data_IF_697134535857
#
_entry.id   IF_697134535857
#
_cell.length_a   1.000
_cell.length_b   1.000
_cell.length_c   1.000
_cell.angle_alpha   90.00
_cell.angle_beta   90.00
_cell.angle_gamma   90.00
#
_symmetry.space_group_name_H-M   'P 1'
#
loop_
_entity.id
_entity.type
_entity.pdbx_description
1 polymer ?
#
# COMPACT_ATOMS: atom_id res chain seq x y z
N UNK A 1 1.02 16.85 -37.55
CA UNK A 1 -0.02 16.38 -36.87
C UNK A 1 -0.18 17.27 -36.31
N UNK A 2 -1.55 17.79 -35.43
CA UNK A 2 -1.78 18.57 -34.75
C UNK A 2 -1.65 18.13 -33.20
N UNK A 3 -0.51 19.46 -32.71
CA UNK A 3 -0.30 19.01 -31.01
C UNK A 3 -1.67 18.97 -30.59
N UNK A 4 -1.86 18.27 -30.03
CA UNK A 4 -2.66 18.16 -28.25
C UNK A 4 -2.25 18.08 -26.83
N UNK A 5 -3.00 18.96 -25.94
CA UNK A 5 -2.48 18.87 -24.59
C UNK A 5 -1.56 17.60 -24.10
N UNK A 6 -0.64 18.05 -23.42
CA UNK A 6 -0.05 16.95 -22.51
C UNK A 6 0.96 17.51 -21.46
N UNK A 7 1.13 16.57 -20.55
CA UNK A 7 1.70 16.76 -19.00
C UNK A 7 1.89 15.21 -18.51
N UNK A 8 2.20 15.84 -16.67
CA UNK A 8 2.10 14.55 -15.97
C UNK A 8 1.43 14.73 -14.48
N UNK A 9 0.60 13.43 -14.10
CA UNK A 9 0.45 13.69 -12.77
C UNK A 9 1.12 12.86 -11.62
N UNK A 10 0.74 13.36 -10.63
CA UNK A 10 1.15 13.03 -9.64
C UNK A 10 0.17 11.92 -8.75
N UNK A 11 0.66 10.53 -9.07
CA UNK A 11 -0.52 9.27 -8.27
C UNK A 11 0.48 8.04 -7.78
N UNK A 12 -0.17 8.51 -6.69
CA UNK A 12 -0.85 8.67 -5.70
C UNK A 12 0.04 10.46 -5.26
N UNK A 13 -0.80 11.34 -4.22
CA UNK A 13 -0.77 12.41 -4.10
C UNK A 13 0.95 12.54 -3.50
N UNK A 14 0.94 13.10 -3.37
CA UNK A 14 2.58 13.48 -2.12
C UNK A 14 1.65 13.99 -1.08
N UNK A 15 1.63 13.52 0.38
CA UNK A 15 1.56 13.74 1.51
C UNK A 15 2.24 15.23 2.09
N UNK A 16 1.73 15.59 3.47
CA UNK A 16 2.41 16.81 3.82
C UNK A 16 3.70 15.96 4.89
N UNK A 17 3.87 15.42 4.79
CA UNK A 17 4.51 14.31 5.97
C UNK A 17 6.33 14.58 5.46
N UNK A 18 7.05 15.01 6.58
CA UNK A 18 8.29 15.15 6.30
C UNK A 18 9.31 14.46 5.50
N UNK A 19 9.04 12.63 5.18
CA UNK A 19 9.48 12.33 3.91
C UNK A 19 9.32 12.50 2.56
N UNK A 20 7.50 12.75 2.06
CA UNK A 20 7.85 13.19 0.72
C UNK A 20 8.02 14.85 0.44
N UNK A 21 8.13 15.37 1.54
CA UNK A 21 8.17 17.13 1.30
C UNK A 21 9.67 17.03 1.36
N UNK A 22 10.50 16.00 1.74
CA UNK A 22 11.96 15.99 1.63
C UNK A 22 12.37 15.63 -0.04
N UNK A 23 11.54 14.78 -0.43
CA UNK A 23 11.92 14.47 -1.76
C UNK A 23 11.64 15.08 -2.50
N UNK A 24 10.82 15.99 -2.15
CA UNK A 24 10.12 17.06 -2.89
C UNK A 24 10.91 18.54 -3.28
N UNK A 25 11.49 18.28 -2.30
CA UNK A 25 12.18 19.99 -1.92
C UNK A 25 13.78 19.05 -2.74
N UNK A 26 14.24 18.41 -2.46
CA UNK A 26 15.75 17.50 -3.18
C UNK A 26 14.81 17.78 -5.14
N UNK A 27 14.04 17.38 -5.34
CA UNK A 27 13.35 17.85 -6.81
C UNK A 27 13.18 18.79 -7.05
N UNK A 28 12.79 20.03 -6.80
CA UNK A 28 12.74 21.52 -6.48
C UNK A 28 13.99 22.15 -6.94
N UNK A 29 15.03 21.38 -5.76
CA UNK A 29 16.69 22.11 -5.92
C UNK A 29 16.99 21.23 -7.70
N UNK A 30 16.73 20.52 -7.84
CA UNK A 30 17.01 19.77 -9.18
C UNK A 30 16.87 20.40 -10.39
N UNK A 31 15.56 20.74 -10.13
CA UNK A 31 14.97 21.64 -11.44
C UNK A 31 15.40 22.90 -11.11
N UNK A 32 15.85 23.64 -10.10
CA UNK A 32 16.06 24.93 -9.93
C UNK A 32 17.70 25.11 -10.53
N UNK A 33 18.40 23.77 -10.27
CA UNK A 33 19.38 23.69 -11.00
C UNK A 33 19.44 23.56 -12.61
N UNK A 34 18.78 23.11 -13.13
CA UNK A 34 18.50 22.73 -14.28
C UNK A 34 18.24 24.06 -15.16
N UNK A 35 17.28 24.74 -14.61
CA UNK A 35 16.69 25.84 -15.17
C UNK A 35 17.02 27.33 -14.70
N UNK A 36 18.21 27.23 -14.35
CA UNK A 36 18.82 28.81 -13.71
C UNK A 36 19.40 29.13 -15.16
N UNK A 37 19.20 30.58 -14.89
CA UNK A 37 19.57 31.23 -16.22
C UNK A 37 18.59 30.99 -17.32
N UNK A 38 17.00 29.94 -17.11
CA UNK A 38 16.31 30.17 -18.11
C UNK A 38 15.04 31.49 -17.80
N UNK A 39 14.99 32.40 -18.99
CA UNK A 39 14.71 33.63 -19.40
C UNK A 39 12.88 33.05 -18.92
N UNK A 40 12.55 32.10 -19.15
CA UNK A 40 10.87 31.70 -19.29
C UNK A 40 10.82 30.73 -18.02
N UNK A 41 11.73 30.77 -17.66
CA UNK A 41 11.30 29.99 -16.29
C UNK A 41 11.41 31.28 -14.77
N UNK A 42 9.97 31.53 -14.18
CA UNK A 42 9.90 32.15 -13.22
C UNK A 42 10.13 31.73 -11.70
N UNK A 43 11.05 31.87 -11.03
CA UNK A 43 11.39 31.26 -9.69
C UNK A 43 10.67 32.11 -8.78
N UNK A 44 8.96 32.37 -7.96
CA UNK A 44 8.30 33.18 -7.22
C UNK A 44 8.69 32.09 -5.52
N UNK A 45 8.20 32.86 -4.93
CA UNK A 45 8.02 32.75 -3.36
C UNK A 45 7.81 31.35 -3.43
N UNK A 46 6.58 31.12 -4.07
CA UNK A 46 5.79 30.00 -3.32
C UNK A 46 5.69 28.65 -4.57
N UNK A 47 6.22 28.96 -6.26
CA UNK A 47 6.33 28.19 -7.40
C UNK A 47 6.85 28.36 -8.65
N UNK A 48 7.06 27.72 -8.96
CA UNK A 48 8.35 27.83 -10.11
C UNK A 48 6.83 28.06 -11.49
N UNK A 49 7.01 28.83 -12.23
CA UNK A 49 6.06 29.16 -13.21
C UNK A 49 7.24 28.92 -14.82
N UNK A 50 6.81 28.51 -15.88
CA UNK A 50 7.09 27.94 -16.62
C UNK A 50 6.15 29.36 -18.12
N UNK A 51 6.58 30.10 -18.74
CA UNK A 51 5.86 30.81 -19.35
C UNK A 51 4.86 30.28 -20.54
N UNK A 52 5.44 28.97 -20.98
CA UNK A 52 5.09 28.63 -22.23
C UNK A 52 3.69 27.73 -22.05
N UNK A 53 3.37 28.18 -20.99
CA UNK A 53 1.53 27.66 -20.45
C UNK A 53 1.30 27.88 -19.34
N UNK A 54 -0.72 28.46 -19.21
CA UNK A 54 -0.95 28.62 -17.84
C UNK A 54 -1.23 27.91 -16.84
N UNK A 55 -0.76 26.60 -16.73
CA UNK A 55 -0.78 25.77 -15.67
C UNK A 55 0.55 25.31 -15.10
N UNK A 56 1.83 25.53 -16.11
CA UNK A 56 2.81 24.97 -16.17
C UNK A 56 3.24 25.39 -14.72
N UNK A 57 3.43 25.13 -13.71
CA UNK A 57 3.18 25.23 -12.44
C UNK A 57 4.25 24.19 -11.79
N UNK A 58 4.97 24.64 -11.16
CA UNK A 58 5.11 23.87 -9.84
C UNK A 58 5.71 24.21 -8.09
N UNK A 59 4.80 23.80 -7.17
CA UNK A 59 4.48 24.23 -6.05
C UNK A 59 5.97 24.09 -5.46
N UNK A 60 6.67 24.87 -4.63
CA UNK A 60 7.54 24.51 -3.85
C UNK A 60 7.34 23.62 -2.37
N UNK A 61 5.50 23.32 -2.24
CA UNK A 61 5.43 22.84 -1.55
C UNK A 61 4.65 21.77 -2.10
N UNK A 62 5.41 20.45 -2.28
CA UNK A 62 4.71 18.92 -2.99
C UNK A 62 3.41 18.68 -2.72
N UNK A 63 2.62 18.51 -1.34
CA UNK A 63 1.79 17.83 -1.47
C UNK A 63 0.43 18.71 -1.28
N UNK A 64 1.02 20.49 -2.27
CA UNK A 64 -0.17 20.78 -3.33
C UNK A 64 -0.16 20.39 -4.65
N UNK A 65 0.91 19.41 -5.20
CA UNK A 65 1.19 19.10 -6.65
C UNK A 65 0.02 18.14 -6.90
N UNK A 66 -0.38 18.41 -8.13
CA UNK A 66 -1.41 17.79 -8.35
C UNK A 66 -1.29 16.92 -10.14
N UNK A 67 -0.69 18.12 -11.08
CA UNK A 67 -0.55 18.27 -12.44
C UNK A 67 0.66 19.34 -12.66
N UNK A 68 1.36 18.91 -13.55
CA UNK A 68 2.38 19.57 -14.54
C UNK A 68 1.87 19.51 -16.26
N UNK A 69 0.83 20.66 -16.72
CA UNK A 69 0.93 19.89 -18.28
C UNK A 69 0.01 20.99 -18.51
N UNK A 70 -0.22 20.92 -20.10
CA UNK A 70 -0.82 22.42 -21.11
C UNK A 70 -2.30 22.26 -20.79
N UNK A 71 -3.09 22.90 -21.81
CA UNK A 71 -4.37 23.56 -22.25
C UNK A 71 -4.22 23.70 -23.35
N UNK A 72 -5.36 23.57 -24.14
CA UNK A 72 -5.17 23.80 -25.57
C UNK A 72 -5.06 24.97 -26.33
N UNK A 73 -5.01 26.01 -25.37
CA UNK A 73 -4.52 27.48 -26.23
C UNK A 73 -3.31 27.62 -25.47
N UNK A 74 -2.48 26.77 -24.79
CA UNK A 74 -1.08 27.06 -24.50
C UNK A 74 0.02 27.04 -25.87
N UNK A 75 1.36 27.47 -25.47
CA UNK A 75 2.24 26.91 -26.35
C UNK A 75 2.86 25.64 -26.45
N UNK A 76 2.02 25.11 -27.49
CA UNK A 76 2.22 23.26 -27.13
C UNK A 76 3.39 22.68 -27.17
N UNK A 77 4.63 23.78 -28.09
CA UNK A 77 5.73 23.48 -28.51
C UNK A 77 6.96 23.56 -27.86
N UNK A 78 6.93 24.61 -27.01
CA UNK A 78 7.96 25.17 -25.79
C UNK A 78 7.28 24.55 -24.80
N UNK A 79 6.21 24.06 -24.22
CA UNK A 79 5.89 23.55 -23.14
C UNK A 79 6.04 22.21 -22.95
N UNK A 80 6.02 21.22 -24.56
CA UNK A 80 6.72 19.69 -24.33
C UNK A 80 7.97 19.56 -24.22
N UNK A 81 8.94 20.46 -24.22
CA UNK A 81 10.16 20.07 -24.25
C UNK A 81 10.29 20.34 -22.45
N UNK A 82 9.65 21.44 -22.00
CA UNK A 82 9.78 21.24 -20.43
C UNK A 82 8.95 20.22 -19.73
N UNK A 83 8.07 19.62 -20.29
CA UNK A 83 7.41 18.41 -19.68
C UNK A 83 8.24 17.42 -19.78
N UNK A 84 8.67 17.07 -20.94
CA UNK A 84 9.58 15.96 -21.07
C UNK A 84 10.54 15.89 -20.56
N UNK A 85 11.48 16.73 -20.13
CA UNK A 85 12.30 16.98 -18.97
C UNK A 85 12.23 16.99 -17.91
N UNK A 86 10.93 17.31 -17.19
CA UNK A 86 10.52 17.52 -16.26
C UNK A 86 9.90 16.10 -15.76
N UNK A 87 9.86 15.49 -16.78
CA UNK A 87 8.70 14.05 -16.23
C UNK A 87 10.14 12.85 -16.03
N UNK A 88 11.41 13.14 -16.71
CA UNK A 88 12.75 12.63 -17.01
C UNK A 88 13.23 12.80 -15.17
N UNK A 89 13.25 14.06 -14.65
CA UNK A 89 13.58 14.47 -13.60
C UNK A 89 12.61 13.85 -12.50
N UNK A 90 11.30 13.81 -12.52
CA UNK A 90 10.60 13.40 -11.70
C UNK A 90 10.65 11.92 -12.02
N UNK A 91 10.54 11.35 -12.30
CA UNK A 91 11.01 10.16 -12.13
C UNK A 91 12.13 9.21 -11.68
N UNK A 92 13.65 10.36 -11.56
CA UNK A 92 14.43 9.83 -10.82
C UNK A 92 13.80 9.77 -9.54
N UNK A 93 13.44 10.69 -8.57
CA UNK A 93 12.57 10.96 -7.40
C UNK A 93 11.44 10.18 -7.16
N UNK A 94 10.28 10.08 -8.06
CA UNK A 94 8.80 9.44 -7.69
C UNK A 94 8.38 8.32 -8.60
N UNK A 95 9.15 8.22 -9.14
CA UNK A 95 8.97 6.72 -10.25
C UNK A 95 7.64 6.54 -10.70
N UNK A 96 6.68 5.22 -10.52
CA UNK A 96 5.67 5.26 -11.00
C UNK A 96 4.35 6.50 -10.71
N UNK A 97 4.60 7.04 -9.28
CA UNK A 97 4.18 8.05 -9.22
C UNK A 97 3.91 9.00 -10.44
N UNK A 98 4.74 9.32 -11.26
CA UNK A 98 4.79 10.21 -12.42
C UNK A 98 3.82 9.37 -13.61
N UNK A 99 2.69 9.99 -13.93
CA UNK A 99 1.46 9.39 -14.60
C UNK A 99 1.88 10.31 -15.50
N UNK A 100 2.84 9.91 -16.83
CA UNK A 100 2.68 11.04 -17.89
C UNK A 100 1.47 10.75 -19.01
N UNK A 101 0.75 11.72 -19.48
CA UNK A 101 -0.24 11.35 -20.51
C UNK A 101 0.08 12.91 -21.89
N UNK A 102 -0.48 11.89 -22.78
CA UNK A 102 -0.66 12.98 -24.03
C UNK A 102 -2.33 12.62 -24.33
N UNK A 103 -2.89 13.60 -25.15
CA UNK A 103 -4.43 13.48 -25.66
C UNK A 103 -4.20 13.04 -27.36
N UNK A 104 -2.69 13.49 -27.61
CA UNK A 104 -2.74 12.96 -29.27
C UNK A 104 -2.77 11.58 -28.99
N UNK A 105 -2.53 10.53 -28.25
CA UNK A 105 -2.18 9.40 -27.86
C UNK A 105 -3.10 8.16 -27.28
N UNK A 106 -4.31 9.16 -27.53
CA UNK A 106 -5.25 8.72 -26.54
C UNK A 106 -5.27 8.68 -25.03
N UNK A 107 -4.96 9.44 -23.78
CA UNK A 107 -4.19 9.52 -22.58
C UNK A 107 -4.53 10.71 -22.47
N UNK A 108 -5.43 10.77 -21.33
CA UNK A 108 -5.63 11.55 -19.92
C UNK A 108 -5.38 12.17 -18.96
N UNK A 109 -5.11 13.10 -18.34
CA UNK A 109 -4.82 13.21 -17.40
C UNK A 109 -5.49 12.79 -16.23
N UNK A 110 -5.11 11.68 -14.81
CA UNK A 110 -5.61 11.56 -14.32
C UNK A 110 -6.54 12.30 -13.05
N UNK A 111 -6.44 13.53 -12.93
CA UNK A 111 -6.80 14.91 -12.14
C UNK A 111 -8.25 15.18 -13.28
N UNK A 112 -9.32 15.80 -12.34
CA UNK A 112 -10.50 16.53 -13.28
C UNK A 112 -9.85 17.86 -13.31
N UNK A 113 -10.27 18.63 -13.96
CA UNK A 113 -9.67 20.33 -14.53
C UNK A 113 -10.04 20.72 -13.64
N UNK A 114 -11.07 20.45 -12.72
CA UNK A 114 -11.62 21.24 -11.11
C UNK A 114 -10.53 20.80 -10.09
N UNK A 115 -10.28 19.62 -9.78
CA UNK A 115 -9.16 19.55 -8.77
C UNK A 115 -8.31 19.96 -8.60
N UNK A 116 -7.72 20.10 -10.14
CA UNK A 116 -6.08 20.71 -10.46
C UNK A 116 -6.64 22.48 -10.50
N UNK A 117 -7.30 23.14 -10.68
CA UNK A 117 -7.71 24.61 -10.46
C UNK A 117 -7.62 24.87 -9.00
N UNK A 118 -8.38 24.16 -8.04
CA UNK A 118 -8.43 24.08 -6.82
C UNK A 118 -7.42 23.66 -6.02
N UNK A 119 -6.35 23.45 -6.19
CA UNK A 119 -5.01 22.84 -6.32
C UNK A 119 -4.10 24.28 -6.07
N UNK A 120 -3.89 24.63 -7.62
CA UNK A 120 -3.31 25.85 -8.14
C UNK A 120 -3.56 27.18 -6.97
N UNK A 121 -4.29 27.10 -6.67
CA UNK A 121 -5.48 28.08 -5.78
C UNK A 121 -4.36 28.30 -4.56
N UNK A 122 -3.92 26.95 -3.93
CA UNK A 122 -3.53 26.63 -2.90
C UNK A 122 -1.70 27.40 -3.02
N UNK A 123 -1.28 27.45 -3.67
CA UNK A 123 -0.07 27.87 -4.27
C UNK A 123 0.22 29.22 -3.57
N UNK A 124 -0.54 30.16 -3.76
CA UNK A 124 -0.44 31.55 -3.39
C UNK A 124 -0.61 31.54 -1.83
N UNK A 125 -1.49 30.58 -1.28
CA UNK A 125 -1.80 30.54 0.53
C UNK A 125 -0.51 29.94 0.91
N UNK A 126 -0.44 31.06 1.96
CA UNK A 126 0.43 29.85 3.18
C UNK A 126 -0.28 28.74 3.75
N UNK A 127 0.57 27.87 4.09
CA UNK A 127 0.60 26.66 4.75
C UNK A 127 -0.20 27.17 6.03
N UNK A 128 -1.13 27.11 6.60
CA UNK A 128 -1.34 26.87 7.64
C UNK A 128 -0.70 26.64 8.81
N UNK A 129 -0.12 27.56 9.78
CA UNK A 129 1.24 26.80 10.75
C UNK A 129 1.32 25.61 11.07
N UNK A 130 2.05 24.25 10.72
CA UNK A 130 2.16 23.27 10.90
C UNK A 130 0.85 23.04 12.25
N UNK A 131 -0.50 22.84 11.16
CA UNK A 131 -1.25 21.96 12.18
C UNK A 131 -1.00 21.01 12.90
N UNK A 132 -1.01 21.02 14.24
CA UNK A 132 -1.56 19.87 15.17
C UNK A 132 -2.35 18.98 14.45
N UNK A 133 -1.61 17.72 13.48
CA UNK A 133 -2.48 17.23 12.26
C UNK A 133 -3.51 16.63 12.88
N UNK A 134 -4.89 16.74 12.55
CA UNK A 134 -5.77 16.42 13.52
C UNK A 134 -5.89 15.10 13.28
N UNK A 135 -6.03 14.30 14.37
CA UNK A 135 -6.03 12.45 14.05
C UNK A 135 -7.25 12.91 12.89
N UNK A 136 -7.03 11.81 11.97
CA UNK A 136 -7.89 11.35 10.93
C UNK A 136 -8.80 10.34 11.58
N UNK A 137 -8.58 9.93 13.06
CA UNK A 137 -10.12 9.29 13.37
C UNK A 137 -9.95 9.64 15.10
N UNK A 138 -10.84 9.23 15.56
CA UNK A 138 -11.52 9.32 17.16
C UNK A 138 -11.38 7.93 17.49
N UNK A 139 -11.11 7.91 18.84
CA UNK A 139 -11.83 7.05 19.22
C UNK A 139 -13.06 6.94 20.26
N UNK A 140 -13.92 5.91 19.80
CA UNK A 140 -15.27 5.41 20.52
C UNK A 140 -15.52 4.53 21.21
N UNK A 141 -16.36 4.41 21.91
CA UNK A 141 -17.15 2.73 22.12
C UNK A 141 -18.01 2.62 21.12
N UNK A 142 -17.54 1.29 21.36
CA UNK A 142 -18.87 0.49 19.85
C UNK A 142 -19.51 -0.46 20.41
N UNK A 143 -20.79 -0.62 20.75
CA UNK A 143 -21.55 -1.28 20.81
C UNK A 143 -21.15 -2.82 20.63
N UNK A 144 -20.74 -4.03 21.41
CA UNK A 144 -20.75 -5.20 21.50
C UNK A 144 -18.99 -5.65 21.26
N UNK A 145 -18.18 -4.05 20.71
CA UNK A 145 -16.90 -4.13 20.32
C UNK A 145 -15.92 -3.87 21.17
N UNK A 146 -16.01 -3.00 22.34
CA UNK A 146 -15.37 -1.98 23.39
C UNK A 146 -15.29 -0.83 22.51
N UNK A 147 -13.68 -0.81 22.40
CA UNK A 147 -13.46 0.75 21.78
C UNK A 147 -12.70 0.17 20.55
N UNK A 148 -13.15 1.51 19.61
CA UNK A 148 -12.30 1.44 18.35
C UNK A 148 -12.18 2.67 17.64
N UNK A 149 -11.24 2.48 16.56
CA UNK A 149 -11.15 4.25 15.67
C UNK A 149 -12.26 4.14 14.81
N UNK A 150 -13.13 5.49 14.94
CA UNK A 150 -13.64 5.95 13.93
C UNK A 150 -13.57 7.08 12.74
N UNK A 151 -13.31 6.92 11.62
CA UNK A 151 -12.97 8.09 10.95
C UNK A 151 -13.36 9.34 10.79
N UNK A 152 -12.76 10.29 10.75
CA UNK A 152 -13.57 11.96 11.27
C UNK A 152 -13.57 12.23 10.01
N UNK A 153 -12.98 12.02 8.62
CA UNK A 153 -12.86 12.81 7.91
C UNK A 153 -12.98 11.52 6.77
N UNK A 154 -12.86 11.88 4.98
CA UNK A 154 -13.26 10.55 4.50
C UNK A 154 -11.43 10.21 4.20
N UNK A 155 -11.00 9.09 4.29
CA UNK A 155 -9.45 8.54 4.15
C UNK A 155 -9.57 7.65 2.86
N UNK A 156 -8.84 8.25 1.94
CA UNK A 156 -8.27 7.71 0.79
C UNK A 156 -7.61 6.63 0.81
N UNK A 157 -7.65 5.65 -0.12
CA UNK A 157 -7.02 4.38 0.14
C UNK A 157 -5.58 4.89 -0.13
N UNK A 158 -4.13 4.21 0.63
CA UNK A 158 -3.07 4.80 0.51
C UNK A 158 -2.55 5.15 1.49
N UNK A 159 -3.74 5.87 1.91
CA UNK A 159 -3.44 6.93 3.13
C UNK A 159 -2.89 6.27 4.71
N UNK A 160 -1.51 6.26 5.09
CA UNK A 160 -0.75 5.75 6.72
C UNK A 160 -2.36 6.49 7.13
N UNK A 161 -2.70 5.51 8.02
CA UNK A 161 -3.96 6.06 8.86
C UNK A 161 -3.31 6.40 10.40
N UNK A 162 -2.20 5.57 10.99
CA UNK A 162 -1.10 5.39 12.16
C UNK A 162 0.33 5.04 11.75
N UNK A 163 0.86 5.30 12.95
CA UNK A 163 2.52 4.77 12.92
C UNK A 163 2.87 5.11 14.35
N UNK A 164 3.25 3.71 14.93
CA UNK A 164 3.16 3.72 16.62
C UNK A 164 4.65 2.70 16.64
N UNK A 165 5.07 3.03 17.70
CA UNK A 165 6.06 2.00 18.40
C UNK A 165 5.66 1.25 19.14
N UNK A 166 6.02 0.22 19.76
CA UNK A 166 5.18 -0.83 20.07
C UNK A 166 5.30 0.19 22.04
N UNK A 167 4.79 0.30 22.59
CA UNK A 167 4.21 0.43 24.42
C UNK A 167 5.30 -0.65 25.22
N UNK A 168 5.13 -1.76 24.48
CA UNK A 168 5.95 -3.22 25.29
C UNK A 168 6.06 -4.55 24.02
N UNK A 169 7.41 -5.35 24.10
CA UNK A 169 7.36 -6.08 22.58
C UNK A 169 7.52 -7.33 23.93
N UNK A 170 6.62 -8.33 23.42
CA UNK A 170 6.48 -9.56 24.25
C UNK A 170 6.76 -11.13 23.05
N UNK A 171 7.62 -12.00 23.73
CA UNK A 171 7.56 -13.49 23.38
C UNK A 171 5.97 -14.11 23.17
N UNK A 172 5.25 -13.98 22.05
CA UNK A 172 3.99 -14.95 22.30
C UNK A 172 3.32 -16.26 22.14
N UNK A 173 4.95 -17.19 22.34
CA UNK A 173 4.51 -18.71 22.23
C UNK A 173 4.94 -19.40 23.67
N UNK A 174 5.43 -18.17 24.74
CA UNK A 174 5.20 -19.57 26.08
C UNK A 174 4.07 -18.76 26.68
N UNK A 175 2.96 -19.13 27.12
CA UNK A 175 2.27 -18.48 27.95
C UNK A 175 2.27 -18.57 29.42
N UNK A 176 3.30 -18.96 29.69
CA UNK A 176 3.85 -19.19 31.04
C UNK A 176 4.95 -18.37 31.65
N UNK A 177 5.70 -17.82 30.71
CA UNK A 177 6.72 -16.73 30.83
C UNK A 177 6.41 -15.03 30.62
N UNK A 178 4.90 -15.26 29.96
CA UNK A 178 4.64 -13.88 29.18
C UNK A 178 4.26 -12.75 30.18
N UNK A 179 3.78 -13.47 31.44
CA UNK A 179 3.92 -12.66 32.58
C UNK A 179 4.78 -12.08 33.81
N UNK A 180 6.15 -12.81 33.43
CA UNK A 180 7.21 -12.81 34.49
C UNK A 180 7.68 -12.19 33.55
N UNK A 181 7.90 -11.99 32.39
CA UNK A 181 8.84 -11.33 30.98
C UNK A 181 8.28 -9.85 30.63
N UNK A 182 7.11 -9.78 30.96
CA UNK A 182 6.48 -8.74 31.07
C UNK A 182 6.35 -7.48 31.82
N UNK A 183 6.13 -8.08 33.05
CA UNK A 183 5.70 -7.44 34.16
C UNK A 183 7.08 -6.45 34.38
N UNK A 184 8.60 -7.14 34.27
CA UNK A 184 9.64 -5.81 34.74
C UNK A 184 9.68 -5.08 33.81
N UNK A 185 9.37 -5.18 32.40
CA UNK A 185 9.41 -4.32 31.02
C UNK A 185 8.35 -3.16 31.35
N UNK A 186 6.69 -3.73 31.63
CA UNK A 186 5.85 -2.78 32.14
C UNK A 186 6.59 -1.93 33.27
N UNK A 187 6.86 -2.17 34.44
CA UNK A 187 7.23 -1.86 35.49
C UNK A 187 8.19 -0.14 34.98
N UNK A 188 9.17 -0.86 33.86
CA UNK A 188 10.30 0.60 33.38
C UNK A 188 9.47 1.31 32.60
N UNK A 189 8.43 1.17 32.03
CA UNK A 189 7.58 2.37 31.06
C UNK A 189 7.15 3.21 32.64
N UNK A 190 6.74 4.32 31.83
CA UNK A 190 6.40 5.49 32.46
C UNK A 190 4.99 5.49 33.16
N UNK A 191 4.67 6.22 34.05
CA UNK A 191 3.31 6.23 34.58
C UNK A 191 1.92 5.77 33.82
N UNK A 192 1.83 7.00 32.52
CA UNK A 192 1.23 7.12 31.26
C UNK A 192 1.26 6.01 30.71
N UNK A 193 2.37 5.33 30.52
CA UNK A 193 2.30 4.19 29.01
C UNK A 193 1.86 2.78 29.85
N UNK A 194 2.53 2.89 31.38
CA UNK A 194 1.66 1.67 32.04
C UNK A 194 0.08 1.83 32.30
N UNK A 195 -0.54 2.98 32.72
CA UNK A 195 -2.35 3.25 32.93
C UNK A 195 -2.80 2.76 31.28
N UNK A 196 -1.75 2.89 30.52
CA UNK A 196 -2.24 2.62 29.02
C UNK A 196 -2.66 1.52 28.71
N UNK A 197 -1.69 0.84 28.62
CA UNK A 197 -1.23 -0.55 27.92
C UNK A 197 -2.00 -1.39 29.50
N UNK A 198 -2.54 -1.06 30.61
CA UNK A 198 -3.32 -1.88 31.82
C UNK A 198 -4.69 -1.30 31.55
N UNK A 199 -5.04 -0.17 30.29
CA UNK A 199 -6.22 0.27 29.70
C UNK A 199 -7.00 -0.92 28.84
N UNK A 200 -6.01 -1.84 28.32
CA UNK A 200 -6.81 -2.20 26.87
C UNK A 200 -7.11 -3.38 27.40
N UNK A 201 -7.97 -3.71 26.32
CA UNK A 201 -8.98 -5.02 26.25
C UNK A 201 -8.29 -6.37 27.03
N UNK A 202 -8.92 -7.18 28.14
CA UNK A 202 -8.51 -8.55 28.20
C UNK A 202 -9.50 -9.34 28.02
N UNK A 203 -9.36 -10.29 27.22
CA UNK A 203 -10.25 -11.65 26.79
C UNK A 203 -10.02 -12.51 27.59
N UNK A 204 -8.77 -12.68 28.57
CA UNK A 204 -8.43 -13.75 29.21
C UNK A 204 -8.22 -13.42 30.16
N UNK A 205 -9.24 -12.78 31.64
CA UNK A 205 -8.83 -12.32 33.32
C UNK A 205 -8.99 -13.36 33.62
N UNK A 206 -7.75 -13.79 34.81
CA UNK A 206 -7.53 -14.68 35.33
C UNK A 206 -6.28 -13.84 36.03
N UNK A 207 -5.24 -15.45 36.96
CA UNK A 207 -4.32 -14.90 37.36
C UNK A 207 -2.99 -14.18 37.14
N UNK A 208 -3.07 -14.13 35.97
CA UNK A 208 -1.74 -13.70 34.89
C UNK A 208 -2.50 -12.06 34.39
N UNK A 209 -2.90 -10.95 34.11
CA UNK A 209 -3.66 -10.43 33.86
C UNK A 209 -2.88 -9.76 32.31
N UNK A 210 -1.48 -9.55 32.94
CA UNK A 210 -0.66 -9.17 31.69
C UNK A 210 -0.73 -9.99 30.49
N UNK A 211 -0.50 -11.07 30.82
CA UNK A 211 -0.56 -12.34 29.87
C UNK A 211 -2.07 -12.03 29.25
N UNK A 212 -3.05 -12.18 29.68
CA UNK A 212 -4.38 -11.71 29.01
C UNK A 212 -4.45 -10.70 28.26
N UNK A 213 -3.87 -9.36 28.49
CA UNK A 213 -3.73 -8.20 27.77
C UNK A 213 -2.95 -8.48 26.48
N UNK A 214 -1.77 -9.01 26.79
CA UNK A 214 -0.90 -9.13 25.28
C UNK A 214 -1.52 -10.28 24.52
N UNK A 215 -1.91 -11.44 25.41
CA UNK A 215 -2.88 -12.22 24.07
C UNK A 215 -3.76 -11.50 23.31
N UNK A 216 -4.48 -10.86 23.56
CA UNK A 216 -5.38 -10.57 22.93
C UNK A 216 -5.18 -9.20 21.93
N UNK A 217 -4.12 -8.79 22.91
CA UNK A 217 -4.06 -7.42 21.86
C UNK A 217 -2.29 -7.12 20.89
N UNK A 218 -1.73 -8.51 21.28
CA UNK A 218 -0.01 -8.11 20.79
C UNK A 218 -0.97 -8.68 19.19
N UNK A 219 0.45 -7.44 18.08
CA UNK A 219 0.52 -7.52 16.94
C UNK A 219 1.51 -8.33 16.46
N UNK A 220 1.89 -9.14 16.00
CA UNK A 220 3.38 -10.18 15.12
C UNK A 220 3.94 -8.88 14.91
N UNK A 221 4.76 -8.25 15.68
CA UNK A 221 6.44 -8.01 14.56
C UNK A 221 6.96 -8.56 13.25
N UNK A 222 6.54 -8.52 12.52
CA UNK A 222 6.41 -9.42 11.14
C UNK A 222 5.71 -10.75 10.77
N UNK A 223 5.71 -10.98 9.86
CA UNK A 223 5.04 -12.44 9.04
C UNK A 223 5.64 -13.79 9.96
N UNK A 224 4.89 -14.45 10.66
CA UNK A 224 5.39 -15.58 10.82
C UNK A 224 6.48 -15.33 12.23
N UNK A 225 6.50 -13.92 12.92
CA UNK A 225 6.86 -13.43 14.12
C UNK A 225 6.52 -13.93 14.85
N UNK A 226 7.33 -14.85 16.04
CA UNK A 226 6.92 -15.44 17.25
C UNK A 226 6.97 -14.15 18.41
N UNK A 227 7.44 -12.47 17.91
CA UNK A 227 7.55 -11.27 18.48
C UNK A 227 5.97 -10.48 18.26
N UNK A 228 5.33 -10.25 19.27
CA UNK A 228 4.44 -9.28 18.92
C UNK A 228 4.63 -7.66 19.65
N UNK A 229 3.93 -6.87 19.51
CA UNK A 229 3.82 -5.67 19.87
C UNK A 229 2.73 -5.19 20.68
N UNK A 230 2.81 -4.46 21.65
CA UNK A 230 1.40 -4.11 22.20
C UNK A 230 1.94 -2.37 22.28
N UNK A 231 -0.03 -1.66 21.57
CA UNK A 231 0.52 -0.66 20.75
C UNK A 231 -0.50 0.32 21.61
N UNK A 232 -0.47 1.91 21.44
CA UNK A 232 -1.25 2.48 21.96
C UNK A 232 -2.49 2.55 21.55
N UNK A 233 -2.80 2.73 20.52
CA UNK A 233 -3.80 3.14 19.76
C UNK A 233 -4.25 1.66 19.15
N UNK A 234 -3.01 1.43 18.28
CA UNK A 234 -3.36 0.35 17.01
C UNK A 234 -4.36 -0.82 17.65
N UNK A 235 -3.76 -1.22 19.31
CA UNK A 235 -4.73 -2.14 19.86
C UNK A 235 -6.19 -1.92 20.19
N UNK A 236 -6.49 -1.10 19.63
CA UNK A 236 -8.10 -0.43 19.56
C UNK A 236 -8.63 -0.78 18.67
N UNK A 237 -7.95 -1.04 17.25
CA UNK A 237 -8.23 -1.16 15.92
C UNK A 237 -9.29 -2.78 16.13
N UNK A 238 -10.99 -2.56 15.81
CA UNK A 238 -10.96 -3.89 15.43
C UNK A 238 -11.31 -4.91 14.71
N UNK A 239 -11.68 -5.66 14.95
CA UNK A 239 -11.65 -6.79 13.43
C UNK A 239 -12.72 -6.54 12.61
N UNK A 240 -12.31 -7.07 10.99
CA UNK A 240 -13.06 -7.25 10.29
C UNK A 240 -12.35 -8.51 9.26
N UNK A 241 -13.45 -9.43 9.04
CA UNK A 241 -12.92 -10.14 8.02
C UNK A 241 -13.07 -9.85 6.29
N UNK A 242 -13.39 -8.82 5.82
CA UNK A 242 -13.34 -7.37 4.63
C UNK A 242 -12.98 -6.40 5.31
N UNK A 243 -11.68 -6.21 6.11
CA UNK A 243 -10.84 -5.13 6.78
C UNK A 243 -10.97 -3.29 5.61
N UNK A 244 -10.78 -2.38 6.21
CA UNK A 244 -10.61 -1.50 5.51
C UNK A 244 -8.99 -0.96 5.50
N UNK A 245 -8.19 -1.49 6.43
CA UNK A 245 -6.99 -0.94 6.21
C UNK A 245 -6.47 -2.20 6.97
N UNK A 246 -4.90 -1.92 6.53
CA UNK A 246 -3.89 -3.09 6.76
C UNK A 246 -2.63 -2.72 7.18
N UNK A 247 -2.53 -3.60 8.27
CA UNK A 247 -1.18 -3.18 9.36
C UNK A 247 -0.10 -3.76 8.40
N UNK A 248 1.30 -3.07 9.25
CA UNK A 248 2.50 -3.60 8.82
C UNK A 248 3.62 -3.10 9.56
N UNK A 249 4.54 -4.10 9.52
CA UNK A 249 5.45 -3.94 10.50
C UNK A 249 6.77 -3.77 10.02
N UNK A 250 7.26 -2.51 10.15
CA UNK A 250 8.24 -1.95 9.58
C UNK A 250 9.59 -2.58 10.80
N UNK A 251 10.50 -3.58 10.33
CA UNK A 251 11.53 -4.03 11.35
C UNK A 251 12.93 -3.05 11.05
N UNK A 252 13.03 -2.10 10.50
CA UNK A 252 14.45 -1.44 10.10
C UNK A 252 13.90 -0.08 10.86
N UNK A 253 12.65 0.25 11.15
CA UNK A 253 12.32 1.57 12.09
C UNK A 253 11.85 0.86 13.17
N UNK A 254 11.33 -0.38 13.21
CA UNK A 254 10.60 -0.43 14.59
C UNK A 254 9.08 -0.15 15.35
N UNK A 255 8.49 -0.07 14.34
CA UNK A 255 7.69 0.24 14.06
C UNK A 255 6.05 -0.18 13.41
N UNK A 256 4.97 -0.20 14.13
CA UNK A 256 3.69 -0.76 12.94
C UNK A 256 2.80 0.74 12.52
N UNK A 257 2.77 0.40 11.43
CA UNK A 257 1.71 1.29 10.45
C UNK A 257 0.42 0.37 10.09
N UNK A 258 -0.58 1.42 10.02
CA UNK A 258 -1.60 1.33 9.50
C UNK A 258 -1.92 2.07 8.35
N UNK A 259 -2.84 1.23 6.66
CA UNK A 259 -2.44 2.21 5.82
C UNK A 259 -4.11 1.87 5.82
N UNK A 260 -4.77 2.96 5.02
CA UNK A 260 -6.31 2.18 4.34
C UNK A 260 -6.33 1.52 2.88
N UNK A 261 -6.64 0.72 2.69
CA UNK A 261 -6.52 -0.07 1.42
C UNK A 261 -7.70 0.33 0.37
N UNK A 262 -8.53 0.84 0.89
CA UNK A 262 -9.61 1.47 0.08
C UNK A 262 -9.84 2.40 0.61
N UNK A 263 -11.02 3.32 0.37
CA UNK A 263 -11.99 4.54 0.90
C UNK A 263 -12.48 4.33 1.80
N UNK A 264 -12.28 5.01 3.48
CA UNK A 264 -12.97 4.90 3.84
C UNK A 264 -13.83 5.96 4.59
N UNK A 265 -14.68 6.26 4.60
CA UNK A 265 -15.90 7.19 4.90
C UNK A 265 -15.82 7.89 5.82
N UNK A 266 -15.97 9.30 6.51
CA UNK A 266 -16.29 9.90 7.44
C UNK A 266 -17.34 9.17 8.21
N UNK A 267 -17.05 8.96 9.72
CA UNK A 267 -17.84 8.13 10.88
C UNK A 267 -17.96 6.87 10.64
N UNK A 268 -17.08 6.06 9.49
CA UNK A 268 -16.57 4.53 9.14
C UNK A 268 -16.21 4.39 10.76
N UNK A 269 -15.96 2.59 10.69
CA UNK A 269 -15.33 2.28 11.66
C UNK A 269 -13.82 1.95 10.86
N UNK A 270 -12.74 2.18 11.34
CA UNK A 270 -11.31 1.63 10.69
C UNK A 270 -11.26 -0.15 11.44
N UNK A 271 -11.11 -0.80 10.71
CA UNK A 271 -11.00 -2.29 10.95
C UNK A 271 -10.10 -2.97 10.05
N UNK A 272 -9.02 -3.91 11.37
CA UNK A 272 -8.35 -4.79 10.65
C UNK A 272 -8.24 -5.90 10.56
N UNK A 273 -7.78 -6.98 9.73
CA UNK A 273 -7.99 -8.75 10.14
C UNK A 273 -7.05 -8.94 11.04
N UNK A 274 -7.80 -9.63 12.08
CA UNK A 274 -7.64 -10.69 13.09
C UNK A 274 -6.45 -12.18 12.84
N UNK A 275 -7.24 -12.57 11.49
CA UNK A 275 -7.01 -14.05 10.88
C UNK A 275 -6.54 -14.19 9.59
N UNK A 276 -5.73 -15.55 9.15
CA UNK A 276 -5.20 -15.60 7.84
C UNK A 276 -6.29 -15.41 6.67
N UNK A 277 -7.46 -15.48 7.18
CA UNK A 277 -8.98 -15.71 5.73
C UNK A 277 -9.80 -16.45 6.49
N UNK A 278 -9.57 -17.74 4.88
CA UNK A 278 -10.69 -18.89 5.01
C UNK A 278 -12.26 -18.63 5.11
N UNK A 279 -12.37 -19.77 5.01
CA UNK A 279 -14.49 -19.74 4.96
C UNK A 279 -14.64 -19.20 6.30
N UNK A 280 -15.84 -19.16 6.72
CA UNK A 280 -16.75 -19.01 7.72
C UNK A 280 -16.49 -20.10 8.67
N UNK A 281 -16.74 -21.08 8.39
CA UNK A 281 -16.34 -22.37 9.45
C UNK A 281 -14.96 -22.91 10.17
N UNK A 282 -13.70 -21.75 9.49
CA UNK A 282 -12.70 -21.87 9.97
C UNK A 282 -12.55 -20.03 10.87
N UNK A 283 -12.44 -19.22 10.10
CA UNK A 283 -12.46 -18.16 10.60
C UNK A 283 -13.00 -17.55 12.15
N UNK A 284 -14.31 -17.94 12.11
CA UNK A 284 -15.23 -17.81 13.01
C UNK A 284 -14.63 -18.57 14.34
N UNK A 285 -14.86 -20.15 14.31
CA UNK A 285 -14.46 -20.73 15.61
C UNK A 285 -12.81 -20.50 15.86
N UNK A 286 -12.00 -19.87 15.04
CA UNK A 286 -10.67 -19.23 15.32
C UNK A 286 -11.15 -17.59 16.14
N UNK A 287 -11.45 -16.77 15.55
CA UNK A 287 -11.86 -15.95 16.20
C UNK A 287 -12.00 -16.20 17.44
N UNK A 288 -13.36 -16.69 17.52
CA UNK A 288 -13.83 -16.99 19.28
C UNK A 288 -12.94 -17.49 20.31
N UNK A 289 -12.14 -18.44 19.34
CA UNK A 289 -11.31 -19.25 20.61
C UNK A 289 -10.11 -18.02 21.12
N UNK A 290 -9.40 -17.32 19.87
CA UNK A 290 -8.63 -16.54 20.44
C UNK A 290 -8.59 -15.25 20.60
N UNK A 291 -9.77 -14.47 20.84
CA UNK A 291 -10.57 -12.95 21.07
C UNK A 291 -11.68 -13.33 21.63
N UNK A 292 -12.20 -13.96 22.07
CA UNK A 292 -13.83 -14.14 22.37
C UNK A 292 -14.93 -13.85 22.25
N UNK A 293 -14.92 -13.16 20.86
CA UNK A 293 -16.19 -12.62 20.17
C UNK A 293 -16.99 -13.49 19.00
N UNK A 294 -17.86 -13.32 18.58
CA UNK A 294 -18.61 -13.85 17.49
C UNK A 294 -18.71 -12.87 16.45
N UNK A 295 -18.08 -12.79 15.29
CA UNK A 295 -17.93 -12.14 13.95
C UNK A 295 -19.08 -11.59 13.57
N UNK A 296 -19.41 -10.59 13.94
CA UNK A 296 -20.89 -9.93 12.95
C UNK A 296 -20.29 -8.58 11.90
N UNK A 297 -19.51 -9.10 11.29
CA UNK A 297 -18.63 -7.94 9.96
C UNK A 297 -19.75 -7.87 8.99
N UNK A 298 -19.78 -7.15 7.62
CA UNK A 298 -20.61 -7.23 6.92
C UNK A 298 -20.82 -8.42 5.88
N UNK A 299 -19.44 -8.98 5.90
CA UNK A 299 -19.18 -10.18 5.01
C UNK A 299 -19.58 -11.90 6.21
N UNK A 300 -19.47 -11.47 7.40
CA UNK A 300 -19.94 -12.51 7.94
C UNK A 300 -21.47 -12.39 8.32
N UNK A 301 -21.96 -11.04 8.33
CA UNK A 301 -23.49 -11.16 8.28
C UNK A 301 -24.34 -11.46 6.81
N UNK A 302 -23.22 -11.73 6.06
CA UNK A 302 -24.19 -12.12 4.40
C UNK A 302 -25.56 -13.06 4.88
N UNK A 303 -26.43 -12.88 3.59
CA UNK A 303 -27.07 -14.36 3.77
C UNK A 303 -26.73 -15.61 3.40
N UNK A 304 -27.34 -16.52 3.89
CA UNK A 304 -26.55 -17.93 3.90
C UNK A 304 -25.73 -18.49 2.77
N UNK A 305 -27.02 -18.20 1.43
CA UNK A 305 -26.45 -18.36 -0.19
C UNK A 305 -25.35 -17.31 -0.43
N UNK A 306 -25.14 -16.44 -0.04
CA UNK A 306 -24.18 -14.76 -0.41
C UNK A 306 -22.62 -15.35 0.34
N UNK A 307 -23.07 -15.51 2.11
CA UNK A 307 -21.87 -16.31 2.72
C UNK A 307 -21.32 -17.52 2.42
N UNK A 308 -21.93 -18.50 1.70
CA UNK A 308 -21.72 -19.76 0.93
C UNK A 308 -20.82 -19.50 -0.24
N UNK A 309 -21.02 -18.65 -1.41
CA UNK A 309 -20.29 -18.41 -2.44
C UNK A 309 -19.26 -17.45 -1.65
N UNK A 310 -19.17 -16.64 -0.86
CA UNK A 310 -17.65 -16.08 -0.27
C UNK A 310 -16.69 -17.48 0.17
N UNK A 311 -17.68 -18.27 0.87
CA UNK A 311 -17.12 -19.19 1.63
C UNK A 311 -16.01 -20.07 0.63
N UNK A 312 -16.80 -20.38 -0.38
CA UNK A 312 -16.64 -21.33 -1.25
C UNK A 312 -14.87 -20.67 -2.49
N UNK A 313 -15.42 -19.23 -3.22
CA UNK A 313 -14.12 -18.24 -3.22
C UNK A 313 -13.28 -18.56 -2.55
N UNK A 314 -13.12 -18.52 -0.74
CA UNK A 314 -12.07 -18.43 0.14
C UNK A 314 -11.70 -19.58 -0.09
N UNK A 315 -12.15 -21.09 -0.16
CA UNK A 315 -11.67 -21.92 -0.08
C UNK A 315 -10.76 -22.49 -1.43
N UNK A 316 -11.21 -21.83 -2.63
CA UNK A 316 -10.43 -21.76 -3.54
C UNK A 316 -8.87 -21.41 -3.36
N UNK A 317 -9.26 -20.08 -2.86
CA UNK A 317 -7.95 -19.06 -2.63
C UNK A 317 -6.96 -19.93 -2.41
N UNK A 318 -7.36 -20.47 -0.89
CA UNK A 318 -6.44 -21.62 -0.24
C UNK A 318 -5.65 -22.36 -0.95
N UNK A 319 -6.89 -23.24 -1.75
CA UNK A 319 -5.99 -24.46 -2.28
C UNK A 319 -5.39 -23.50 -3.37
N UNK A 320 -5.94 -22.76 -4.65
CA UNK A 320 -4.87 -21.99 -5.43
C UNK A 320 -3.58 -21.80 -4.16
N UNK A 321 -3.28 -20.71 -3.57
CA UNK A 321 -2.27 -20.69 -2.51
C UNK A 321 -1.57 -21.66 -1.92
N UNK A 322 -1.99 -22.99 -2.22
CA UNK A 322 -1.18 -23.81 -1.51
C UNK A 322 -0.52 -24.85 -2.92
N UNK A 323 -1.24 -25.10 -3.70
CA UNK A 323 -1.12 -25.37 -5.24
C UNK A 323 0.09 -24.56 -5.94
N UNK A 324 -0.24 -23.08 -5.50
CA UNK A 324 1.13 -21.89 -6.34
C UNK A 324 2.31 -22.15 -5.37
N UNK A 325 2.73 -22.63 -4.28
CA UNK A 325 4.03 -22.64 -3.46
C UNK A 325 4.55 -24.05 -3.53
N UNK A 326 3.76 -24.78 -4.55
CA UNK A 326 4.43 -26.71 -4.59
C UNK A 326 5.42 -26.37 -5.44
N UNK A 327 6.60 -26.63 -4.65
CA UNK A 327 8.09 -26.71 -5.56
C UNK A 327 8.23 -27.62 -6.62
N UNK A 328 7.67 -28.55 -6.97
CA UNK A 328 7.25 -29.81 -7.92
C UNK A 328 7.13 -28.73 -9.22
N UNK A 329 5.58 -28.31 -8.96
CA UNK A 329 4.91 -27.83 -9.76
C UNK A 329 5.36 -26.50 -10.54
N UNK A 330 6.17 -25.57 -9.09
CA UNK A 330 7.17 -24.65 -9.86
C UNK A 330 8.15 -24.92 -10.59
N UNK A 331 8.32 -25.71 -10.15
CA UNK A 331 9.74 -26.25 -11.28
C UNK A 331 9.77 -26.88 -12.62
N UNK A 332 8.72 -27.99 -12.22
CA UNK A 332 8.60 -28.50 -13.28
C UNK A 332 7.25 -28.50 -14.95
N UNK A 333 6.48 -27.47 -14.14
CA UNK A 333 5.25 -26.85 -14.66
C UNK A 333 4.95 -25.75 -14.52
N UNK A 334 5.59 -24.75 -14.71
CA UNK A 334 5.19 -23.27 -13.80
C UNK A 334 4.73 -22.22 -14.77
N UNK A 335 4.16 -22.62 -15.80
CA UNK A 335 2.75 -22.20 -17.04
C UNK A 335 1.54 -22.47 -16.37
N UNK A 336 1.49 -24.13 -15.80
CA UNK A 336 0.44 -24.26 -14.56
C UNK A 336 0.79 -23.28 -13.57
N UNK A 337 1.77 -22.94 -12.54
CA UNK A 337 1.62 -22.64 -11.29
C UNK A 337 1.73 -20.80 -11.46
N UNK A 338 1.86 -20.83 -12.90
CA UNK A 338 1.08 -18.82 -13.43
C UNK A 338 -0.21 -18.80 -13.69
N UNK A 339 -0.48 -20.22 -14.25
CA UNK A 339 -2.48 -20.05 -14.24
C UNK A 339 -2.88 -20.33 -13.31
N UNK A 340 -2.25 -21.11 -12.37
CA UNK A 340 -3.00 -21.09 -10.77
C UNK A 340 -2.91 -19.60 -10.53
N UNK A 341 -1.88 -18.80 -10.59
CA UNK A 341 -1.78 -17.31 -9.63
C UNK A 341 -2.57 -16.50 -10.39
N UNK A 342 -3.29 -16.58 -12.06
CA UNK A 342 -4.14 -15.87 -12.63
C UNK A 342 -5.91 -16.25 -11.89
N UNK A 343 -5.89 -17.51 -12.03
CA UNK A 343 -6.93 -17.99 -10.98
C UNK A 343 -7.08 -17.54 -9.70
N UNK A 344 -6.25 -17.39 -8.78
CA UNK A 344 -6.36 -16.72 -7.71
C UNK A 344 -6.39 -15.56 -7.77
N UNK A 345 -5.73 -14.48 -8.82
CA UNK A 345 -5.73 -13.15 -8.90
C UNK A 345 -7.62 -12.78 -9.17
N UNK A 346 -8.13 -13.54 -9.81
CA UNK A 346 -9.35 -13.15 -10.29
C UNK A 346 -10.81 -13.50 -8.79
N UNK A 347 -10.26 -14.77 -8.49
CA UNK A 347 -10.95 -14.93 -7.52
C UNK A 347 -10.87 -14.27 -5.97
N UNK A 348 -9.66 -13.18 -5.93
CA UNK A 348 -9.18 -12.74 -4.84
C UNK A 348 -10.23 -11.04 -5.18
N UNK A 349 -9.69 -10.81 -6.51
CA UNK A 349 -10.77 -9.71 -6.86
C UNK A 349 -11.83 -9.28 -6.52
N UNK A 350 -12.85 -10.91 -7.10
CA UNK A 350 -14.15 -11.03 -6.84
C UNK A 350 -14.34 -11.15 -5.35
N UNK A 351 -13.50 -11.39 -4.58
CA UNK A 351 -13.75 -11.60 -2.81
C UNK A 351 -13.84 -10.45 -2.15
N UNK A 352 -12.63 -9.62 -2.61
CA UNK A 352 -12.25 -8.72 -1.93
C UNK A 352 -12.44 -7.20 -2.21
N UNK A 353 -12.45 -7.21 -3.18
CA UNK A 353 -13.07 -5.73 -4.29
C UNK A 353 -11.81 -5.17 -4.13
N UNK A 354 -12.44 -4.02 -3.96
CA UNK A 354 -11.11 -2.91 -3.69
C UNK A 354 -10.54 -2.92 -2.60
N UNK A 355 -10.30 -4.28 -1.43
CA UNK A 355 -9.61 -4.44 -0.33
C UNK A 355 -8.90 -5.86 -0.89
N UNK A 356 -8.53 -5.85 -2.22
CA UNK A 356 -7.93 -6.97 -3.09
C UNK A 356 -5.76 -6.34 -2.59
N UNK A 357 -5.49 -5.09 -2.35
CA UNK A 357 -4.23 -4.91 -2.60
C UNK A 357 -3.45 -5.67 -2.03
N UNK A 358 -3.73 -5.92 -0.37
CA UNK A 358 -2.68 -7.01 0.22
C UNK A 358 -2.63 -8.43 0.14
N UNK A 359 -3.59 -8.64 -1.05
CA UNK A 359 -3.65 -10.18 -1.50
C UNK A 359 -3.01 -10.20 -2.84
N UNK A 360 -2.92 -9.05 -3.13
CA UNK A 360 -2.48 -9.18 -5.11
C UNK A 360 -1.34 -8.89 -4.75
N UNK A 361 -0.56 -7.90 -3.67
CA UNK A 361 0.61 -7.82 -3.49
C UNK A 361 1.59 -9.26 -3.01
N UNK A 362 1.19 -10.12 -2.41
CA UNK A 362 1.76 -10.97 -2.40
C UNK A 362 2.06 -11.98 -3.29
N UNK A 363 0.53 -12.16 -3.86
CA UNK A 363 0.18 -13.12 -5.00
C UNK A 363 0.99 -12.77 -6.27
N UNK A 364 1.04 -11.23 -6.70
CA UNK A 364 2.65 -10.85 -7.36
C UNK A 364 3.66 -11.42 -7.41
N UNK A 365 3.86 -10.91 -5.82
CA UNK A 365 5.55 -11.27 -5.29
C UNK A 365 5.69 -13.28 -5.92
N UNK A 366 4.90 -13.84 -5.62
CA UNK A 366 4.87 -15.31 -5.85
C UNK A 366 5.08 -15.57 -7.42
N UNK A 367 3.97 -14.94 -7.91
CA UNK A 367 4.42 -15.09 -9.76
C UNK A 367 5.44 -14.19 -10.12
N UNK A 368 6.29 -13.14 -9.77
CA UNK A 368 7.71 -12.78 -9.62
C UNK A 368 8.59 -14.09 -9.48
N UNK A 369 8.58 -14.45 -8.01
CA UNK A 369 9.56 -15.78 -8.12
C UNK A 369 9.47 -16.66 -9.30
N UNK A 370 8.13 -16.88 -9.67
CA UNK A 370 8.37 -18.05 -10.25
C UNK A 370 9.39 -17.87 -11.78
N UNK A 371 8.94 -16.33 -12.48
CA UNK A 371 9.40 -15.99 -13.25
C UNK A 371 10.97 -15.84 -13.19
N UNK A 372 11.66 -15.05 -12.08
CA UNK A 372 12.70 -14.93 -11.82
C UNK A 372 13.69 -16.54 -11.79
N UNK A 373 12.67 -17.77 -11.06
CA UNK A 373 13.58 -18.87 -11.02
C UNK A 373 13.95 -19.74 -12.41
N UNK A 374 13.06 -19.30 -13.51
CA UNK A 374 13.10 -19.42 -14.48
C UNK A 374 13.78 -18.64 -16.00
N UNK A 375 14.60 -17.45 -14.87
CA UNK A 375 14.97 -16.45 -16.14
C UNK A 375 14.12 -15.80 -16.78
N UNK A 376 13.12 -15.12 -16.45
CA UNK A 376 12.10 -14.39 -17.31
C UNK A 376 12.28 -13.59 -17.05
N UNK A 377 13.30 -12.19 -17.30
CA UNK A 377 13.46 -10.95 -16.96
C UNK A 377 12.32 -9.85 -17.00
N UNK A 378 11.63 -10.11 -18.03
CA UNK A 378 9.92 -9.16 -18.47
C UNK A 378 9.09 -9.86 -17.75
N UNK A 379 8.59 -10.71 -17.86
CA UNK A 379 7.65 -11.04 -16.67
C UNK A 379 7.98 -11.02 -15.31
N UNK A 380 9.15 -10.88 -15.01
CA UNK A 380 9.37 -10.91 -13.49
C UNK A 380 9.39 -9.08 -13.15
N UNK A 381 9.71 -8.03 -14.22
CA UNK A 381 9.83 -7.26 -13.74
C UNK A 381 8.33 -6.56 -13.43
N UNK A 382 8.00 -6.77 -14.65
CA UNK A 382 6.08 -7.04 -14.11
C UNK A 382 5.69 -6.90 -13.37
N UNK A 383 5.77 -8.35 -12.94
CA UNK A 383 4.88 -8.86 -11.62
C UNK A 383 5.43 -8.29 -10.56
N UNK A 384 7.09 -7.75 -10.21
CA UNK A 384 7.84 -6.86 -8.94
C UNK A 384 7.02 -5.95 -9.21
N UNK A 385 6.82 -5.04 -10.23
CA UNK A 385 6.00 -3.22 -10.46
C UNK A 385 4.53 -3.93 -9.81
N UNK A 386 3.67 -4.46 -10.59
CA UNK A 386 2.76 -4.75 -10.07
C UNK A 386 2.48 -4.86 -8.09
N UNK A 387 3.16 -5.70 -8.05
CA UNK A 387 3.39 -6.18 -6.41
C UNK A 387 3.92 -4.86 -5.66
N UNK A 388 4.82 -4.13 -6.20
CA UNK A 388 5.55 -2.58 -5.67
C UNK A 388 4.10 -1.41 -5.71
N UNK A 389 3.50 -1.70 -6.78
CA UNK A 389 2.44 -0.25 -6.69
C UNK A 389 0.99 -0.76 -5.55
N UNK A 390 0.45 -2.71 -4.91
CA UNK A 390 0.20 -2.79 -4.67
C UNK A 390 0.36 -2.55 -2.76
N UNK A 391 1.26 -2.87 -2.55
CA UNK A 391 2.49 -2.98 -1.20
C UNK A 391 2.34 -1.13 -1.12
N UNK A 392 2.55 -0.24 -2.01
CA UNK A 392 2.48 1.14 -1.70
C UNK A 392 1.01 1.13 -1.08
N UNK A 393 -0.05 0.85 -1.59
CA UNK A 393 -1.37 1.21 -1.24
C UNK A 393 -1.22 0.23 -0.09
N UNK A 394 -1.27 -0.89 0.39
CA UNK A 394 -1.09 -1.42 1.41
C UNK A 394 -0.08 -1.24 2.66
N UNK A 395 0.85 -0.85 2.97
CA UNK A 395 2.32 -1.10 3.70
C UNK A 395 2.91 0.70 3.52
N UNK A 396 3.21 1.25 2.36
CA UNK A 396 3.81 2.69 2.33
C UNK A 396 4.92 2.51 1.49
N UNK A 397 5.75 3.48 1.32
CA UNK A 397 7.16 3.57 0.66
C UNK A 397 8.19 2.86 1.15
N UNK A 398 8.27 3.73 2.54
CA UNK A 398 9.27 3.27 3.78
C UNK A 398 8.93 2.02 3.93
N UNK A 399 8.37 0.91 3.73
CA UNK A 399 8.01 -0.41 3.90
C UNK A 399 9.59 -1.24 3.26
N UNK A 400 10.07 -1.93 4.11
CA UNK A 400 11.16 -2.95 4.07
C UNK A 400 10.54 -3.66 2.45
N UNK A 401 9.92 -4.63 2.64
CA UNK A 401 8.93 -5.10 1.33
C UNK A 401 8.62 -4.05 -0.02
N UNK A 402 8.60 -3.21 0.15
CA UNK A 402 8.36 -2.47 -0.94
C UNK A 402 9.49 -1.74 -1.53
N UNK A 403 10.47 -1.51 -1.19
CA UNK A 403 11.73 -0.93 -1.28
C UNK A 403 12.18 -2.09 -1.74
N UNK A 404 12.28 -3.23 -0.94
CA UNK A 404 12.52 -4.66 -2.03
C UNK A 404 11.97 -4.60 -3.43
N UNK A 405 10.83 -4.49 -3.53
CA UNK A 405 9.83 -5.01 -4.26
C UNK A 405 10.51 -3.80 -5.71
N UNK A 406 10.66 -2.57 -5.24
CA UNK A 406 11.23 -1.79 -6.10
C UNK A 406 12.21 -1.81 -6.43
N UNK A 407 13.29 -2.15 -5.80
CA UNK A 407 14.92 -2.33 -6.15
C UNK A 407 14.60 -3.50 -7.15
N UNK A 408 13.49 -4.89 -7.32
CA UNK A 408 13.64 -5.69 -8.10
C UNK A 408 12.81 -5.54 -8.98
N UNK A 409 11.93 -4.41 -9.31
CA UNK A 409 11.86 -3.88 -10.98
C UNK A 409 12.78 -3.34 -11.80
N UNK A 410 13.52 -2.99 -11.00
CA UNK A 410 14.75 -2.20 -11.72
C UNK A 410 15.63 -3.74 -12.27
N UNK A 411 15.89 -4.35 -11.49
CA UNK A 411 17.16 -5.55 -11.88
C UNK A 411 16.77 -7.22 -11.11
N UNK A 412 15.79 -7.59 -11.75
CA UNK A 412 14.96 -9.22 -11.01
C UNK A 412 15.90 -9.81 -10.84
N UNK A 413 17.58 -9.49 -11.47
CA UNK A 413 18.55 -10.65 -11.84
C UNK A 413 19.32 -10.73 -10.47
N UNK A 414 19.44 -9.89 -10.11
CA UNK A 414 19.56 -9.57 -8.56
C UNK A 414 19.01 -10.44 -7.86
N UNK A 415 17.88 -11.09 -7.81
CA UNK A 415 17.24 -11.89 -6.54
C UNK A 415 17.83 -13.40 -6.99
N UNK A 416 18.25 -13.48 -5.49
CA UNK A 416 19.09 -14.56 -5.11
C UNK A 416 18.66 -16.33 -5.93
N UNK A 417 17.66 -16.39 -6.73
CA UNK A 417 17.03 -17.45 -7.22
C UNK A 417 17.04 -17.37 -8.59
N UNK A 418 17.66 -16.18 -9.00
CA UNK A 418 17.70 -16.09 -10.47
C UNK A 418 17.75 -17.27 -11.53
N UNK A 419 17.37 -17.66 -12.41
CA UNK A 419 17.63 -19.21 -13.22
C UNK A 419 18.47 -20.19 -12.26
N UNK A 420 17.77 -20.41 -10.79
CA UNK A 420 17.72 -22.11 -10.53
C UNK A 420 17.04 -23.17 -10.74
N UNK A 421 15.91 -22.58 -11.04
CA UNK A 421 14.93 -23.79 -11.81
C UNK A 421 15.52 -23.66 -13.34
N UNK A 422 15.71 -22.91 -14.32
CA UNK A 422 15.92 -23.21 -15.22
C UNK A 422 15.90 -21.58 -16.28
N UNK A 423 16.97 -21.87 -17.21
CA UNK A 423 16.96 -20.72 -17.68
C UNK A 423 16.22 -20.79 -19.41
N UNK A 424 14.99 -21.04 -19.84
CA UNK A 424 14.52 -21.79 -20.64
C UNK A 424 13.52 -20.37 -20.97
N UNK A 425 13.28 -19.73 -19.97
CA UNK A 425 12.74 -18.34 -20.37
C UNK A 425 13.50 -16.99 -20.37
N UNK A 426 15.04 -17.61 -20.42
CA UNK A 426 15.79 -16.50 -20.78
C UNK A 426 15.66 -15.80 -22.00
N UNK A 427 15.19 -16.56 -23.23
CA UNK A 427 15.06 -15.34 -24.49
C UNK A 427 13.76 -14.68 -24.28
N UNK A 428 12.95 -14.59 -23.43
CA UNK A 428 12.29 -13.49 -23.50
C UNK A 428 12.44 -12.30 -23.17
N UNK A 429 13.98 -11.76 -23.63
CA UNK A 429 13.98 -10.60 -23.12
C UNK A 429 13.71 -9.36 -24.70
N UNK A 430 12.84 -9.89 -25.19
CA UNK A 430 12.59 -8.84 -26.56
C UNK A 430 10.74 -8.54 -26.80
N UNK A 431 10.29 -8.80 -25.61
CA UNK A 431 8.86 -7.80 -25.24
C UNK A 431 9.33 -7.43 -24.21
N UNK A 432 9.74 -6.12 -24.59
CA UNK A 432 9.83 -4.89 -23.22
C UNK A 432 7.91 -5.13 -23.23
N UNK A 433 7.54 -5.19 -21.83
CA UNK A 433 5.64 -4.99 -21.37
C UNK A 433 6.62 -3.57 -21.32
N UNK A 434 6.13 -2.52 -22.09
CA UNK A 434 6.37 -1.19 -22.00
C UNK A 434 5.38 -0.87 -21.03
N UNK A 435 6.30 -0.21 -19.89
CA UNK A 435 5.49 0.52 -18.89
C UNK A 435 4.17 1.27 -19.32
N UNK A 436 2.94 1.27 -18.58
CA UNK A 436 1.78 1.51 -19.29
C UNK A 436 0.77 0.99 -19.74
N UNK A 437 0.97 -0.50 -20.45
CA UNK A 437 -0.05 -0.96 -21.12
C UNK A 437 -0.82 -1.73 -20.50
N UNK A 438 -0.77 -1.95 -19.32
CA UNK A 438 -1.87 -2.76 -18.13
C UNK A 438 -3.05 -2.68 -18.26
N UNK A 439 -4.42 -3.45 -18.52
CA UNK A 439 -5.70 -3.67 -18.40
C UNK A 439 -6.41 -4.30 -19.51
N UNK A 440 -5.72 -4.73 -20.68
CA UNK A 440 -6.44 -5.72 -21.30
C UNK A 440 -6.49 -7.09 -21.35
N UNK A 441 -7.54 -8.06 -21.02
CA UNK A 441 -7.52 -9.14 -21.17
C UNK A 441 -6.40 -10.06 -21.53
N UNK A 442 -5.99 -9.31 -23.34
CA UNK A 442 -5.02 -9.61 -23.77
C UNK A 442 -3.61 -9.74 -23.20
N UNK A 443 -3.23 -9.00 -22.88
CA UNK A 443 -2.02 -8.25 -21.99
C UNK A 443 -2.01 -9.43 -20.86
N UNK A 444 -2.86 -9.15 -20.21
CA UNK A 444 -2.92 -10.60 -18.68
C UNK A 444 -2.39 -11.95 -19.11
N UNK A 445 -3.63 -12.42 -19.99
CA UNK A 445 -3.39 -13.29 -20.37
C UNK A 445 -1.91 -13.85 -21.08
N UNK A 446 -1.34 -12.84 -21.68
CA UNK A 446 -0.20 -13.01 -22.45
C UNK A 446 1.67 -13.20 -20.92
N UNK A 447 0.92 -11.94 -19.84
CA UNK A 447 1.30 -12.30 -18.82
C UNK A 447 1.66 -13.63 -18.43
N UNK A 448 0.16 -13.95 -18.02
CA UNK A 448 0.43 -15.16 -17.20
C UNK A 448 0.33 -16.37 -18.09
N UNK A 449 1.27 -16.57 -19.34
CA UNK A 449 1.43 -17.49 -20.08
C UNK A 449 0.44 -18.30 -20.89
N UNK A 450 -1.23 -17.53 -20.67
CA UNK A 450 -2.81 -18.53 -21.52
C UNK A 450 -2.45 -17.81 -22.97
N UNK A 451 -1.62 -18.81 -23.68
CA UNK A 451 -2.46 -19.13 -24.92
C UNK A 451 -3.13 -19.66 -25.16
#
# INVERSE_FOLDING_TARGET
MCRGPSGFDMVPRLSSRAEDQRRWDEFIERVMCVYDGDYEVEFTPNYIRFEAGEQLLLPLEGHKFLRFGTKPNDDLFSAEIYIDLLIVIAREFFDFRIRAWREQENEFGYYSEKEVNDSIILYEQPDPPRSIVEPLFKVRDIPGKGRGLIAKVDIPAGTRILCEKPLLVASTTTPGDLEATAAPRLKDLSKSAQRQFLSLHNNFPGPDPLSGIIRTNALPCGPGSIVGGVYPTICLINHSCLPNSHQNWNNKAGHETIHAIRQIKAGEEITISYCEGGPSNERRPMLKKAFGFDCACSLCSLPPSQLQASDYRRELIQQLGFDIKNIFTMIYRPEANLNACLSQLHTLQEEYGDCVAPHSARLYDEAFKICVEHGAVGGATTFAEESYKARVICEGEDSPETLRMKELVMQPETHGSFGASSLRWKSDSDAAFSYGHYGTVEAEKRLFRQE
#
